data_IF_866487413835
#
_entry.id   IF_866487413835
#
_cell.length_a   1.000
_cell.length_b   1.000
_cell.length_c   1.000
_cell.angle_alpha   90.00
_cell.angle_beta   90.00
_cell.angle_gamma   90.00
#
_symmetry.space_group_name_H-M   'P 1'
#
loop_
_entity.id
_entity.type
_entity.pdbx_description
1 polymer ?
#
# COMPACT_ATOMS: atom_id res chain seq x y z
N UNK A 1 -18.25 11.94 4.28
CA UNK A 1 -17.02 11.81 4.52
C UNK A 1 -15.86 12.10 3.17
N UNK A 2 -14.63 13.23 3.27
CA UNK A 2 -13.97 13.12 2.04
C UNK A 2 -13.42 12.20 1.19
N UNK A 3 -13.49 12.02 0.10
CA UNK A 3 -13.08 10.87 -0.71
C UNK A 3 -11.37 10.90 -0.51
N UNK A 4 -10.76 10.25 0.63
CA UNK A 4 -9.82 10.35 0.55
C UNK A 4 -8.58 10.00 -0.59
N UNK A 5 -8.63 10.08 -1.94
CA UNK A 5 -8.53 9.51 -3.03
C UNK A 5 -8.26 10.75 -4.51
N UNK A 6 -8.22 12.04 -3.88
CA UNK A 6 -8.10 13.24 -5.02
C UNK A 6 -6.43 13.46 -5.06
N UNK A 7 -5.99 13.29 -6.09
CA UNK A 7 -4.67 13.71 -6.02
C UNK A 7 -4.80 15.12 -7.15
N UNK A 8 -3.86 15.77 -7.35
CA UNK A 8 -3.74 17.39 -8.15
C UNK A 8 -2.26 17.12 -8.85
N UNK A 9 -2.60 16.85 -9.85
CA UNK A 9 -1.24 16.79 -10.59
C UNK A 9 -1.00 18.54 -11.16
N UNK A 10 -0.43 18.83 -11.46
CA UNK A 10 0.30 20.30 -11.77
C UNK A 10 1.58 20.11 -12.75
N UNK A 11 1.60 20.39 -13.76
CA UNK A 11 2.59 20.45 -14.69
C UNK A 11 2.99 21.43 -15.77
N UNK A 12 3.81 21.93 -15.67
CA UNK A 12 4.67 23.35 -16.07
C UNK A 12 5.39 23.20 -17.38
N UNK A 13 5.47 23.56 -18.15
CA UNK A 13 6.52 23.63 -19.27
C UNK A 13 7.38 24.58 -19.50
N UNK A 14 8.37 24.79 -19.67
CA UNK A 14 9.42 26.20 -19.44
C UNK A 14 10.08 26.54 -20.05
N UNK A 15 10.60 27.50 -20.86
CA UNK A 15 11.42 28.05 -21.33
C UNK A 15 12.66 28.02 -21.08
N UNK A 16 14.19 27.64 -21.47
CA UNK A 16 15.30 27.40 -20.31
C UNK A 16 16.38 28.67 -21.13
N UNK A 17 16.04 29.93 -20.63
CA UNK A 17 17.23 30.87 -21.51
C UNK A 17 18.64 30.50 -21.20
N UNK A 18 18.96 30.64 -19.56
CA UNK A 18 20.41 29.86 -19.23
C UNK A 18 19.92 29.46 -17.82
N UNK A 19 20.92 28.99 -16.60
CA UNK A 19 20.93 28.56 -15.71
C UNK A 19 20.37 28.87 -14.64
N UNK A 20 19.91 30.59 -14.77
CA UNK A 20 19.08 30.88 -13.50
C UNK A 20 18.07 32.06 -13.98
N UNK A 21 17.71 31.49 -15.29
CA UNK A 21 16.59 32.55 -16.08
C UNK A 21 16.07 31.27 -16.76
N UNK A 22 14.62 31.47 -16.63
CA UNK A 22 13.33 30.40 -17.08
C UNK A 22 12.36 30.87 -16.89
N UNK A 23 11.50 30.95 -18.40
CA UNK A 23 9.61 31.72 -18.42
C UNK A 23 8.93 30.83 -18.51
N UNK A 24 7.89 30.39 -17.42
CA UNK A 24 6.95 30.08 -18.01
C UNK A 24 6.04 29.73 -19.43
N UNK A 25 6.02 28.38 -20.06
CA UNK A 25 5.53 28.70 -21.22
C UNK A 25 3.99 28.39 -20.81
N UNK A 26 3.37 27.16 -20.32
CA UNK A 26 2.33 26.93 -19.97
C UNK A 26 1.90 26.00 -18.46
N UNK A 27 0.90 26.12 -17.99
CA UNK A 27 0.75 25.57 -16.82
C UNK A 27 -0.54 24.54 -16.95
N UNK A 28 -0.95 23.40 -17.12
CA UNK A 28 -1.71 22.83 -16.68
C UNK A 28 -1.85 21.38 -15.29
N UNK A 29 -3.10 21.92 -15.16
CA UNK A 29 -3.70 21.04 -13.71
C UNK A 29 -4.54 20.18 -13.97
N UNK A 30 -4.25 19.14 -13.60
CA UNK A 30 -5.06 17.14 -13.35
C UNK A 30 -5.65 17.05 -12.32
N UNK A 31 -7.27 16.84 -12.01
CA UNK A 31 -7.93 16.49 -10.84
C UNK A 31 -8.15 14.89 -11.17
N UNK A 32 -7.97 14.05 -10.15
CA UNK A 32 -8.38 12.88 -10.39
C UNK A 32 -8.33 11.74 -9.27
N UNK A 33 -8.49 10.47 -9.86
CA UNK A 33 -8.88 9.45 -8.57
C UNK A 33 -7.66 8.79 -9.11
N UNK A 34 -6.39 7.97 -8.33
CA UNK A 34 -5.84 7.21 -8.53
C UNK A 34 -5.95 6.25 -7.66
N UNK A 35 -5.48 5.00 -8.02
CA UNK A 35 -5.47 3.24 -7.03
C UNK A 35 -4.17 3.16 -7.07
N UNK A 36 -3.67 2.72 -5.87
CA UNK A 36 -2.74 2.33 -5.55
C UNK A 36 -2.19 1.00 -5.96
N UNK A 37 -1.25 0.66 -6.27
CA UNK A 37 -1.05 -0.55 -7.01
C UNK A 37 0.10 -1.48 -6.17
N UNK A 38 -0.50 -2.52 -5.48
CA UNK A 38 0.05 -3.15 -4.51
C UNK A 38 1.45 -3.87 -4.81
N UNK A 39 2.72 -3.58 -4.15
CA UNK A 39 3.50 -4.22 -4.73
C UNK A 39 3.70 -5.77 -4.72
N UNK A 40 2.78 -6.39 -3.59
CA UNK A 40 2.70 -8.03 -4.05
C UNK A 40 2.44 -8.38 -4.73
N UNK A 41 1.51 -7.88 -5.98
CA UNK A 41 1.35 -8.20 -7.27
C UNK A 41 2.32 -7.69 -8.10
N UNK A 42 3.06 -8.70 -8.77
CA UNK A 42 3.76 -8.76 -9.50
C UNK A 42 3.80 -8.02 -10.41
N UNK A 43 4.33 -7.04 -10.59
CA UNK A 43 4.75 -6.11 -11.79
C UNK A 43 3.58 -5.70 -12.76
N UNK A 44 2.77 -4.72 -12.26
CA UNK A 44 1.88 -4.32 -13.24
C UNK A 44 1.97 -3.15 -13.83
N UNK A 45 1.39 -3.38 -15.27
CA UNK A 45 1.79 -2.10 -16.56
C UNK A 45 0.49 -1.49 -16.60
N UNK A 46 -0.63 -1.16 -15.24
CA UNK A 46 -1.57 -0.21 -15.49
C UNK A 46 -1.15 0.60 -14.99
N UNK A 47 -0.66 1.40 -16.27
CA UNK A 47 -0.61 3.07 -15.60
C UNK A 47 -1.77 3.99 -16.42
N UNK A 48 -2.22 4.78 -15.77
CA UNK A 48 -3.02 5.74 -16.24
C UNK A 48 -2.96 6.68 -16.76
N UNK A 49 -2.98 6.85 -18.27
CA UNK A 49 -2.94 7.58 -19.49
C UNK A 49 -3.78 8.70 -18.86
N UNK A 50 -2.97 10.23 -19.17
CA UNK A 50 -3.79 11.41 -18.80
C UNK A 50 -2.97 12.60 -20.10
N UNK A 51 -4.40 13.12 -20.75
CA UNK A 51 -3.99 13.81 -21.78
C UNK A 51 -4.94 15.28 -21.13
N UNK A 52 -4.45 16.04 -20.82
CA UNK A 52 -4.54 17.69 -20.80
C UNK A 52 -4.06 18.71 -22.14
N UNK A 53 -5.32 19.01 -22.72
CA UNK A 53 -5.31 20.16 -23.76
C UNK A 53 -5.21 21.63 -23.12
N UNK A 54 -4.41 22.57 -22.94
CA UNK A 54 -4.68 23.59 -22.53
C UNK A 54 -5.15 24.52 -23.95
N UNK A 55 -4.98 25.97 -23.69
CA UNK A 55 -5.16 26.75 -24.96
C UNK A 55 -4.28 27.25 -25.97
N UNK A 56 -3.16 26.57 -25.37
CA UNK A 56 -1.82 26.51 -26.72
C UNK A 56 -1.18 25.44 -26.66
N UNK A 57 -1.39 24.09 -25.73
CA UNK A 57 -0.67 23.00 -25.99
C UNK A 57 -1.43 21.92 -25.65
N UNK A 58 -1.14 20.55 -25.69
CA UNK A 58 -1.22 19.40 -25.76
C UNK A 58 -0.69 18.43 -24.81
N UNK A 59 -0.27 18.02 -23.45
CA UNK A 59 0.11 16.91 -22.87
C UNK A 59 -0.57 15.92 -22.30
N UNK A 60 0.43 14.91 -23.08
CA UNK A 60 0.26 13.38 -22.56
C UNK A 60 1.16 13.17 -21.28
N UNK A 61 1.08 12.18 -20.39
CA UNK A 61 1.68 11.37 -19.54
C UNK A 61 1.09 10.80 -18.93
N UNK A 62 2.08 9.38 -18.30
CA UNK A 62 1.46 8.50 -17.64
C UNK A 62 1.77 8.39 -16.32
N UNK A 63 0.92 8.06 -15.27
CA UNK A 63 1.01 8.49 -14.29
C UNK A 63 0.20 7.11 -13.10
N UNK A 64 1.57 6.45 -12.47
CA UNK A 64 0.70 4.81 -11.62
C UNK A 64 0.96 5.69 -9.52
N UNK A 65 0.25 5.20 -8.98
CA UNK A 65 0.79 5.50 -7.57
C UNK A 65 1.05 3.74 -6.95
N UNK A 66 1.97 3.70 -6.40
CA UNK A 66 2.37 2.01 -6.21
C UNK A 66 3.03 2.07 -4.44
N UNK A 67 2.56 1.45 -3.56
CA UNK A 67 2.73 1.22 -2.44
C UNK A 67 4.14 0.79 -2.60
N UNK A 68 4.92 0.90 -1.25
CA UNK A 68 5.87 0.73 -0.82
C UNK A 68 6.17 -0.95 -0.54
N UNK A 69 7.12 -1.76 -0.31
CA UNK A 69 7.14 -3.39 -0.41
C UNK A 69 6.48 -3.37 1.54
N UNK A 70 5.34 -4.11 1.52
CA UNK A 70 4.79 -5.03 2.69
C UNK A 70 3.82 -3.78 3.18
N UNK A 71 3.70 -2.20 2.21
CA UNK A 71 2.60 -1.58 2.53
C UNK A 71 1.19 -1.79 1.55
N UNK A 72 -0.27 -1.83 2.10
CA UNK A 72 -1.61 -2.16 1.37
C UNK A 72 -2.28 -1.19 1.93
N UNK A 73 -3.48 -1.71 1.15
CA UNK A 73 -4.73 -0.84 1.52
C UNK A 73 -4.21 0.16 0.39
N UNK A 74 -5.70 0.61 0.45
CA UNK A 74 -6.10 1.58 -0.57
C UNK A 74 -5.18 3.58 -0.51
N UNK A 75 -4.61 3.03 0.92
CA UNK A 75 -3.88 4.73 0.78
C UNK A 75 -2.19 3.98 1.10
N UNK A 76 -1.93 2.99 0.97
CA UNK A 76 -0.58 2.68 1.32
C UNK A 76 -0.03 2.55 2.86
N UNK A 77 -1.24 2.78 3.77
CA UNK A 77 -0.72 2.59 5.26
C UNK A 77 -0.60 1.55 6.31
N UNK A 78 -1.27 0.43 5.78
CA UNK A 78 -1.37 -0.89 6.79
C UNK A 78 -0.34 -1.27 5.73
N UNK A 79 0.36 -1.92 7.25
CA UNK A 79 2.19 -2.34 7.19
C UNK A 79 1.72 -3.70 7.05
N UNK A 80 2.01 -4.89 6.79
CA UNK A 80 2.19 -6.22 7.00
C UNK A 80 3.43 -6.42 6.65
N UNK A 81 4.35 -6.79 7.41
CA UNK A 81 6.04 -7.54 7.32
C UNK A 81 5.98 -8.54 8.01
N UNK A 82 6.56 -9.69 7.97
CA UNK A 82 6.92 -11.27 8.46
C UNK A 82 7.96 -10.72 8.93
N UNK A 83 8.38 -10.76 9.77
CA UNK A 83 9.83 -10.86 10.57
C UNK A 83 10.70 -11.91 10.20
N UNK A 84 12.18 -12.22 10.76
CA UNK A 84 12.99 -12.86 9.58
C UNK A 84 12.38 -14.67 10.60
N UNK A 85 12.03 -14.69 11.34
CA UNK A 85 11.69 -16.10 12.11
C UNK A 85 10.13 -16.86 11.41
N UNK A 86 9.17 -15.89 10.22
CA UNK A 86 8.23 -16.46 9.19
C UNK A 86 7.45 -17.81 10.03
N UNK A 87 7.18 -17.61 11.44
CA UNK A 87 6.87 -19.07 12.29
C UNK A 87 5.24 -18.82 12.50
N UNK A 88 4.84 -17.50 12.92
CA UNK A 88 3.50 -17.15 13.13
C UNK A 88 2.45 -16.63 12.06
N UNK A 89 2.81 -15.99 11.55
CA UNK A 89 1.56 -15.35 9.93
C UNK A 89 2.41 -15.26 8.78
N UNK A 90 1.53 -15.28 7.93
CA UNK A 90 1.51 -14.84 6.59
C UNK A 90 1.02 -13.35 6.26
N UNK A 91 1.22 -12.57 5.67
CA UNK A 91 0.28 -11.33 4.80
C UNK A 91 -0.62 -12.46 4.19
N UNK A 92 -1.79 -11.60 3.67
CA UNK A 92 -2.38 -12.08 2.41
C UNK A 92 -2.47 -10.82 1.06
N UNK A 93 -3.14 -10.67 0.02
CA UNK A 93 -3.10 -10.08 -0.91
C UNK A 93 -4.12 -8.96 0.01
N UNK A 94 -4.33 -8.18 0.99
CA UNK A 94 -4.78 -6.99 1.75
C UNK A 94 -4.03 -6.57 2.96
N UNK A 95 -2.97 -7.52 2.86
CA UNK A 95 -1.85 -7.29 3.84
C UNK A 95 -2.73 -7.48 5.52
N UNK A 96 -3.67 -8.00 5.87
CA UNK A 96 -4.57 -8.71 6.61
C UNK A 96 -3.17 -10.00 7.22
N UNK A 97 -2.96 -10.12 8.56
CA UNK A 97 -2.30 -11.14 8.89
C UNK A 97 -3.22 -12.64 8.79
N UNK A 98 -2.75 -13.91 8.60
CA UNK A 98 -2.95 -14.75 8.57
C UNK A 98 -2.50 -15.40 9.39
N UNK A 99 -2.99 -16.02 10.65
CA UNK A 99 -2.03 -17.05 11.30
C UNK A 99 -1.70 -18.16 10.86
N UNK A 100 -0.59 -18.59 11.35
CA UNK A 100 -0.01 -20.18 11.01
C UNK A 100 -0.83 -21.46 11.73
N UNK A 101 -1.31 -22.32 11.38
CA UNK A 101 -1.81 -23.31 12.05
C UNK A 101 -1.39 -23.02 14.00
N UNK A 102 -2.18 -23.25 14.83
CA UNK A 102 -1.93 -23.26 16.24
C UNK A 102 -1.71 -22.29 16.68
N UNK A 103 -1.88 -20.98 15.91
CA UNK A 103 -2.03 -19.23 16.55
C UNK A 103 -3.00 -18.65 16.15
N UNK A 104 -3.40 -17.57 16.75
CA UNK A 104 -4.23 -16.74 17.13
C UNK A 104 -4.03 -15.79 17.63
N UNK A 105 -5.19 -14.50 17.74
CA UNK A 105 -5.14 -13.41 17.74
C UNK A 105 -5.40 -12.52 16.87
N UNK A 106 -5.21 -11.09 16.80
CA UNK A 106 -5.29 -9.92 15.73
C UNK A 106 -3.48 -9.62 15.37
N UNK A 107 -2.28 -10.39 16.30
CA UNK A 107 -1.18 -10.33 15.43
C UNK A 107 -0.26 -11.79 15.51
N UNK A 108 -1.31 -13.07 15.55
CA UNK A 108 -0.42 -14.47 15.62
C UNK A 108 0.19 -14.36 16.76
N UNK A 109 0.14 -13.86 17.92
CA UNK A 109 0.84 -13.83 18.57
C UNK A 109 0.27 -14.97 20.01
N UNK A 110 -0.90 -15.15 19.89
CA UNK A 110 -1.69 -16.18 21.27
C UNK A 110 -1.39 -17.51 20.43
N UNK A 111 -0.81 -18.54 21.23
CA UNK A 111 -0.70 -20.15 21.22
C UNK A 111 -2.20 -20.83 21.36
N UNK A 112 -2.53 -21.74 20.13
CA UNK A 112 -3.60 -22.00 20.73
C UNK A 112 -3.22 -23.83 21.58
N UNK A 113 -3.91 -23.76 22.63
CA UNK A 113 -3.81 -24.88 23.69
C UNK A 113 -4.33 -26.38 23.15
N UNK A 114 -3.79 -27.05 24.06
CA UNK A 114 -4.63 -28.57 23.73
C UNK A 114 -5.99 -28.82 23.67
N UNK A 115 -6.72 -29.54 23.39
CA UNK A 115 -7.87 -29.60 23.16
C UNK A 115 -8.20 -30.50 24.56
N UNK A 116 -9.05 -29.36 25.80
CA UNK A 116 -9.31 -29.81 26.93
C UNK A 116 -8.65 -28.86 27.93
N UNK A 117 -7.83 -28.05 27.48
CA UNK A 117 -6.79 -27.33 28.72
C UNK A 117 -7.62 -26.82 29.37
N UNK A 118 -7.72 -26.41 30.63
CA UNK A 118 -8.70 -25.15 31.15
C UNK A 118 -8.86 -24.26 30.91
N UNK A 119 -9.86 -23.90 30.53
CA UNK A 119 -10.05 -22.20 30.20
C UNK A 119 -10.31 -21.15 30.67
N UNK A 120 -9.68 -21.12 31.92
CA UNK A 120 -9.48 -20.49 33.11
C UNK A 120 -8.09 -20.79 33.78
N UNK A 121 -7.26 -21.57 34.04
CA UNK A 121 -6.50 -22.38 34.95
C UNK A 121 -5.33 -23.16 34.10
N UNK A 122 -5.36 -23.40 32.65
CA UNK A 122 -4.78 -24.05 31.88
C UNK A 122 -4.12 -23.02 30.92
N UNK A 123 -2.77 -22.68 30.64
CA UNK A 123 -2.13 -22.05 29.92
C UNK A 123 -1.27 -22.64 28.57
N UNK A 124 -0.79 -21.92 27.57
CA UNK A 124 0.45 -22.51 26.78
C UNK A 124 1.05 -21.51 26.17
N UNK A 125 2.44 -21.76 26.16
CA UNK A 125 3.31 -21.01 25.63
C UNK A 125 3.59 -21.07 23.69
N UNK A 126 3.47 -22.47 23.96
CA UNK A 126 3.32 -23.17 22.34
C UNK A 126 2.04 -23.82 21.73
N UNK A 127 1.73 -23.82 20.72
CA UNK A 127 0.40 -24.95 20.25
C UNK A 127 0.20 -25.96 20.66
N UNK A 128 -1.06 -26.26 21.21
CA UNK A 128 -0.91 -28.17 21.56
C UNK A 128 -0.19 -28.19 23.15
N UNK A 129 -0.01 -27.62 24.11
CA UNK A 129 0.48 -27.60 25.43
C UNK A 129 -0.55 -27.26 25.75
N UNK A 130 -0.47 -27.72 27.46
CA UNK A 130 -1.27 -27.08 28.72
C UNK A 130 -0.35 -27.45 29.53
N UNK A 131 -0.30 -26.43 30.62
CA UNK A 131 0.62 -26.02 31.82
C UNK A 131 -0.82 -25.90 32.97
#
# INVERSE_FOLDING_TARGET
>A
MPLKRLFTVILEAYDLVNRNEKYLIDRAIHRGLLRPLISSMKQSTDWHQVTISTQYSGYTFCIQLTCELNHYGNDCTKVCQTNDNHTKFKCDANGDKICEPGWSGTECDKAICNIGCHPVHGTCSRPGECE
#
